data_IF_710951000417
#
_entry.id   IF_710951000417
#
_cell.length_a   1.000
_cell.length_b   1.000
_cell.length_c   1.000
_cell.angle_alpha   90.00
_cell.angle_beta   90.00
_cell.angle_gamma   90.00
#
_symmetry.space_group_name_H-M   'P 1'
#
loop_
_entity.id
_entity.type
_entity.pdbx_description
1 polymer ?
#
# COMPACT_ATOMS: atom_id res chain seq x y z
N UNK A 1 -20.89 0.84 10.97
CA UNK A 1 -19.93 0.46 10.02
C UNK A 1 -19.17 -0.87 10.62
N UNK A 2 -19.16 -2.18 8.80
CA UNK A 2 -19.04 -3.29 9.06
C UNK A 2 -17.46 -3.50 9.66
N UNK A 3 -17.21 -3.17 10.56
CA UNK A 3 -15.78 -3.36 11.53
C UNK A 3 -15.04 -4.59 11.15
N UNK A 4 -15.41 -5.98 10.95
CA UNK A 4 -14.91 -7.15 10.56
C UNK A 4 -14.93 -7.23 9.07
N UNK A 5 -15.49 -6.37 8.02
CA UNK A 5 -15.02 -6.27 6.76
C UNK A 5 -14.35 -5.73 6.07
N UNK A 6 -13.81 -3.92 6.99
CA UNK A 6 -13.23 -3.39 7.03
C UNK A 6 -11.29 -4.00 7.10
N UNK A 7 -11.26 -4.15 8.47
CA UNK A 7 -10.30 -5.05 8.82
C UNK A 7 -10.04 -6.72 8.00
N UNK A 8 -10.95 -7.29 7.76
CA UNK A 8 -10.43 -8.27 6.47
C UNK A 8 -9.99 -7.81 5.19
N UNK A 9 -10.76 -6.69 4.99
CA UNK A 9 -10.11 -5.47 3.75
C UNK A 9 -8.47 -5.30 3.82
N UNK A 10 -8.04 -5.09 4.98
CA UNK A 10 -7.06 -4.42 5.15
C UNK A 10 -6.24 -5.47 5.20
N UNK A 11 -6.08 -6.45 5.59
CA UNK A 11 -5.33 -7.71 6.04
C UNK A 11 -4.94 -8.15 4.05
N UNK A 12 -6.28 -8.62 3.93
CA UNK A 12 -6.27 -8.94 2.20
C UNK A 12 -5.32 -7.75 1.58
N UNK A 13 -5.06 -6.31 1.49
CA UNK A 13 -4.20 -5.44 1.00
C UNK A 13 -2.74 -5.60 1.24
N UNK A 14 -2.45 -5.57 2.81
CA UNK A 14 -1.75 -5.67 3.40
C UNK A 14 -0.84 -7.38 2.37
N UNK A 15 -1.70 -8.24 2.72
CA UNK A 15 -1.03 -9.54 2.18
C UNK A 15 -0.33 -9.14 0.69
N UNK A 16 -1.57 -8.88 -0.37
CA UNK A 16 -1.31 -8.43 -1.40
C UNK A 16 -0.37 -7.54 -2.08
N UNK A 17 -0.10 -6.69 -1.40
CA UNK A 17 0.88 -5.50 -1.48
C UNK A 17 2.42 -5.51 -0.73
N UNK A 18 2.15 -6.47 0.42
CA UNK A 18 3.37 -7.48 0.70
C UNK A 18 4.32 -7.95 0.05
N UNK A 19 3.43 -9.11 -0.45
CA UNK A 19 3.72 -9.76 -1.45
C UNK A 19 4.56 -9.93 -2.67
N UNK A 20 3.62 -8.40 -3.03
CA UNK A 20 3.74 -8.09 -4.25
C UNK A 20 5.32 -7.21 -4.58
N UNK A 21 5.47 -6.08 -3.08
CA UNK A 21 6.92 -5.84 -3.08
C UNK A 21 8.12 -7.04 -2.65
N UNK A 22 7.21 -8.02 -1.96
CA UNK A 22 8.51 -8.69 -2.04
C UNK A 22 9.18 -9.41 -3.31
N UNK A 23 7.67 -10.13 -4.47
CA UNK A 23 8.70 -10.58 -5.38
C UNK A 23 9.28 -9.48 -6.35
N UNK A 24 8.85 -7.99 -6.40
CA UNK A 24 9.48 -7.54 -7.48
C UNK A 24 11.08 -7.52 -6.33
N UNK A 25 11.12 -7.33 -4.75
CA UNK A 25 12.66 -6.76 -4.48
C UNK A 25 13.46 -8.25 -4.93
N UNK A 26 13.07 -9.26 -4.92
CA UNK A 26 13.51 -10.54 -5.66
C UNK A 26 13.60 -11.00 -6.96
N UNK A 27 12.98 -10.47 -7.66
CA UNK A 27 12.89 -10.54 -9.14
C UNK A 27 14.33 -10.41 -9.69
N UNK A 28 14.97 -11.53 -10.83
CA UNK A 28 16.38 -10.83 -11.15
C UNK A 28 15.41 -11.53 -12.86
N UNK A 29 16.78 -11.22 -13.68
CA UNK A 29 16.58 -11.00 -15.45
C UNK A 29 15.93 -12.37 -15.94
N UNK A 30 16.63 -13.33 -15.08
CA UNK A 30 15.65 -14.63 -15.30
C UNK A 30 13.96 -15.02 -15.16
N UNK A 31 13.72 -14.28 -13.78
CA UNK A 31 12.68 -14.38 -12.80
C UNK A 31 11.73 -13.18 -13.63
N UNK A 32 12.02 -11.96 -14.71
CA UNK A 32 10.92 -10.80 -14.65
C UNK A 32 9.83 -11.27 -15.32
N UNK A 33 9.25 -12.16 -16.03
CA UNK A 33 7.60 -12.96 -16.07
C UNK A 33 7.07 -12.49 -14.76
N UNK A 34 7.58 -12.91 -13.41
CA UNK A 34 7.03 -12.88 -12.07
C UNK A 34 6.45 -11.16 -12.05
N UNK A 35 7.27 -10.06 -12.44
CA UNK A 35 6.73 -8.79 -12.12
C UNK A 35 4.97 -8.57 -13.08
N UNK A 36 4.97 -9.48 -13.95
CA UNK A 36 3.38 -9.42 -14.73
C UNK A 36 2.49 -9.62 -13.42
N UNK A 37 3.26 -11.07 -12.42
CA UNK A 37 2.72 -11.33 -11.12
C UNK A 37 1.98 -9.72 -10.29
N UNK A 38 3.29 -9.70 -9.87
CA UNK A 38 3.65 -8.58 -8.64
C UNK A 38 2.64 -7.11 -8.91
N UNK A 39 2.77 -6.74 -10.11
CA UNK A 39 2.12 -5.32 -10.47
C UNK A 39 0.61 -5.24 -9.98
N UNK A 40 -0.47 -6.40 -11.18
CA UNK A 40 -1.95 -6.72 -10.15
C UNK A 40 -2.14 -6.84 -8.81
N UNK A 41 -1.14 -7.86 -8.22
CA UNK A 41 -0.88 -7.82 -6.87
C UNK A 41 -0.62 -6.37 -6.15
N UNK A 42 -0.19 -5.91 -6.69
CA UNK A 42 0.62 -4.10 -6.24
C UNK A 42 -0.95 -3.35 -5.99
N UNK A 43 -1.39 -3.23 -7.77
CA UNK A 43 -2.49 -2.50 -7.91
C UNK A 43 -3.70 -3.30 -6.90
N UNK A 44 -4.06 -4.35 -6.46
CA UNK A 44 -4.92 -4.73 -5.99
C UNK A 44 -4.85 -4.24 -4.34
N UNK A 45 -3.55 -4.73 -3.75
CA UNK A 45 -3.08 -3.93 -2.23
C UNK A 45 -3.64 -2.55 -2.34
N UNK A 46 -2.59 -1.63 -2.97
CA UNK A 46 -2.64 -0.53 -3.41
C UNK A 46 -4.66 0.06 -3.21
N UNK A 47 -5.32 0.02 -3.99
CA UNK A 47 -6.61 0.18 -4.17
C UNK A 47 -7.62 -0.33 -3.20
N UNK A 48 -7.29 -1.65 -2.49
CA UNK A 48 -8.57 -1.78 -1.56
C UNK A 48 -7.66 -0.90 -0.31
N UNK A 49 -6.50 -0.34 0.10
CA UNK A 49 -5.80 0.63 0.84
C UNK A 49 -6.43 1.68 0.86
N UNK A 50 -6.76 2.12 -0.52
CA UNK A 50 -7.32 3.21 -0.79
C UNK A 50 -8.86 2.89 -0.21
N UNK A 51 -9.37 2.23 -0.32
CA UNK A 51 -10.85 2.29 -0.48
C UNK A 51 -11.03 2.35 0.92
N UNK A 52 -9.97 1.26 1.90
CA UNK A 52 -10.75 1.10 3.35
C UNK A 52 -10.29 2.57 4.15
N UNK A 53 -9.14 3.14 3.42
CA UNK A 53 -8.57 4.42 4.54
C UNK A 53 -9.75 5.99 3.78
N UNK A 54 -10.27 5.21 2.86
CA UNK A 54 -11.48 6.59 2.58
C UNK A 54 -12.80 6.36 3.07
N UNK A 55 -12.66 5.51 3.91
CA UNK A 55 -13.49 5.33 5.00
C UNK A 55 -13.86 6.34 6.75
N UNK A 56 -12.60 6.97 6.52
CA UNK A 56 -12.47 7.65 7.25
C UNK A 56 -12.93 8.95 7.08
N UNK A 57 -12.88 9.63 6.15
CA UNK A 57 -14.03 10.48 5.39
C UNK A 57 -15.50 10.74 6.36
N UNK A 58 -16.22 9.58 6.48
CA UNK A 58 -17.42 9.23 6.58
C UNK A 58 -17.15 10.11 8.16
N UNK A 59 -16.29 10.41 8.88
CA UNK A 59 -15.83 10.94 10.49
C UNK A 59 -16.07 12.28 10.96
N UNK A 60 -16.06 12.75 9.31
CA UNK A 60 -15.20 14.59 9.24
C UNK A 60 -17.16 15.03 8.52
N UNK A 61 -17.94 14.74 8.80
CA UNK A 61 -19.54 15.06 8.57
C UNK A 61 -19.67 15.65 7.09
N UNK A 62 -19.24 16.85 7.53
CA UNK A 62 -19.49 17.85 5.92
C UNK A 62 -18.35 18.08 5.41
N UNK A 63 -17.16 18.21 5.99
CA UNK A 63 -16.16 17.66 5.35
C UNK A 63 -15.66 16.51 4.75
N UNK A 64 -16.68 15.43 4.84
CA UNK A 64 -16.14 13.91 3.88
C UNK A 64 -15.76 14.11 2.67
N UNK A 65 -16.20 14.98 1.62
CA UNK A 65 -15.75 14.76 0.09
C UNK A 65 -14.47 15.84 -0.14
N UNK A 66 -13.97 16.91 1.23
CA UNK A 66 -12.73 17.33 1.20
C UNK A 66 -11.28 16.12 1.31
N UNK A 67 -11.71 15.56 2.88
CA UNK A 67 -11.19 13.82 3.01
C UNK A 67 -10.72 13.17 1.68
N UNK A 68 -11.74 12.83 1.49
CA UNK A 68 -11.88 11.68 0.42
C UNK A 68 -11.10 12.76 -1.12
N UNK A 69 -11.71 13.77 -1.34
CA UNK A 69 -10.41 14.15 -2.21
C UNK A 69 -9.30 14.32 -1.96
N UNK A 70 -8.41 14.84 -0.87
CA UNK A 70 -7.16 14.78 -0.66
C UNK A 70 -6.58 13.16 -0.34
N UNK A 71 -7.42 12.13 -0.08
CA UNK A 71 -6.67 10.62 0.03
C UNK A 71 -6.48 10.65 -1.71
N UNK A 72 -7.38 10.14 -2.45
CA UNK A 72 -7.50 10.22 -4.01
C UNK A 72 -6.24 10.77 -4.49
N UNK A 73 -6.12 12.66 -4.40
CA UNK A 73 -5.49 12.74 -4.72
C UNK A 73 -3.41 12.29 -4.16
N UNK A 74 -3.75 12.17 -2.82
CA UNK A 74 -2.06 11.50 -2.01
C UNK A 74 -1.88 9.98 -2.79
N UNK A 75 -3.19 9.25 -2.90
CA UNK A 75 -2.92 7.82 -3.76
C UNK A 75 -2.06 7.97 -5.24
N UNK A 76 -3.06 9.46 -5.88
CA UNK A 76 -2.32 9.42 -7.67
C UNK A 76 -1.18 9.68 -7.58
N UNK A 77 -0.68 10.77 -6.87
CA UNK A 77 0.83 11.24 -6.25
C UNK A 77 1.70 10.13 -5.81
N UNK A 78 1.34 9.09 -5.63
CA UNK A 78 1.89 7.84 -4.58
C UNK A 78 3.03 7.29 -5.69
N UNK A 79 2.67 7.09 -7.49
CA UNK A 79 3.07 6.93 -8.25
C UNK A 79 4.87 7.89 -8.42
N UNK A 80 4.80 8.89 -8.03
CA UNK A 80 6.35 9.67 -7.47
C UNK A 80 7.06 8.96 -6.35
N UNK A 81 6.48 7.92 -5.95
CA UNK A 81 7.62 7.03 -5.30
C UNK A 81 8.46 6.49 -5.91
N UNK A 82 7.86 5.25 -7.29
CA UNK A 82 8.69 4.51 -7.96
C UNK A 82 9.96 5.73 -8.86
N UNK A 83 9.47 7.27 -8.69
CA UNK A 83 10.14 7.91 -9.84
C UNK A 83 11.36 8.05 -9.02
N UNK A 84 11.26 7.92 -7.26
CA UNK A 84 12.28 8.13 -6.29
C UNK A 84 13.15 7.17 -6.22
N UNK A 85 12.38 5.78 -5.91
CA UNK A 85 13.25 4.36 -6.43
C UNK A 85 14.24 4.26 -7.60
N UNK A 86 13.53 4.70 -8.74
CA UNK A 86 14.61 5.20 -9.71
C UNK A 86 15.53 6.08 -9.90
N UNK A 87 15.50 6.85 -9.12
CA UNK A 87 16.56 7.69 -9.24
C UNK A 87 17.70 7.02 -7.96
N UNK A 88 16.84 6.88 -6.73
CA UNK A 88 17.53 6.23 -5.77
C UNK A 88 18.38 4.87 -6.32
N UNK A 89 18.23 4.17 -7.66
CA UNK A 89 18.99 2.78 -7.99
C UNK A 89 19.90 3.45 -9.09
N UNK A 90 19.74 4.39 -9.37
CA UNK A 90 20.77 5.54 -10.81
C UNK A 90 22.13 5.81 -9.96
N UNK A 91 21.51 6.12 -8.39
CA UNK A 91 23.04 6.73 -7.48
C UNK A 91 23.56 5.42 -6.54
N UNK A 92 23.49 4.46 -7.32
CA UNK A 92 24.02 3.21 -6.80
C UNK A 92 23.19 2.21 -6.00
N UNK A 93 21.97 2.69 -5.33
CA UNK A 93 21.36 2.31 -4.11
C UNK A 93 20.35 0.78 -4.87
N UNK A 94 20.35 -0.43 -4.60
CA UNK A 94 19.84 -1.83 -5.52
C UNK A 94 18.48 -1.70 -5.49
N UNK A 95 17.52 -2.02 -6.60
CA UNK A 95 16.33 -1.98 -6.24
C UNK A 95 15.40 -2.73 -5.22
N UNK A 96 16.61 -3.89 -4.64
CA UNK A 96 16.43 -4.83 -4.11
C UNK A 96 16.03 -4.42 -2.48
N UNK A 97 17.04 -3.45 -2.38
CA UNK A 97 17.08 -2.64 -1.01
C UNK A 97 15.72 -1.82 -1.12
N UNK A 98 15.56 -1.14 -1.82
CA UNK A 98 14.35 0.17 -1.95
C UNK A 98 12.86 -1.31 -2.01
N UNK A 99 12.41 -1.78 -2.60
CA UNK A 99 11.61 -2.75 -2.14
C UNK A 99 11.33 -3.47 -0.99
N UNK A 100 12.84 -4.02 -0.67
CA UNK A 100 12.89 -4.33 0.84
C UNK A 100 12.18 -3.36 1.96
N UNK A 101 12.95 -1.82 1.89
CA UNK A 101 12.50 -0.86 2.76
C UNK A 101 10.38 -0.83 2.67
N UNK A 102 10.31 -0.28 1.34
CA UNK A 102 9.18 -0.52 0.96
C UNK A 102 8.07 -1.77 1.39
N UNK A 103 8.63 -3.10 1.64
CA UNK A 103 8.20 -4.28 2.33
C UNK A 103 8.14 -3.77 3.83
N UNK A 104 9.27 -3.36 4.28
CA UNK A 104 9.11 -3.23 5.74
C UNK A 104 7.56 -1.82 6.72
N UNK A 105 8.34 -1.13 5.43
CA UNK A 105 7.37 -0.01 5.55
C UNK A 105 5.81 -0.50 5.65
N UNK A 106 5.46 -1.62 4.59
CA UNK A 106 4.14 -1.99 4.26
C UNK A 106 3.90 -2.81 5.46
N UNK A 107 4.68 -3.25 6.33
CA UNK A 107 4.41 -4.27 7.69
C UNK A 107 4.26 -3.50 9.02
N UNK A 108 4.77 -1.85 8.66
CA UNK A 108 4.07 -1.10 9.71
C UNK A 108 2.64 -0.74 9.31
N UNK A 109 2.07 -1.01 8.43
CA UNK A 109 0.37 -1.08 8.44
C UNK A 109 -0.02 -2.46 9.28
N UNK A 110 0.64 -3.18 9.10
CA UNK A 110 -0.11 -4.04 10.27
C UNK A 110 -0.32 -3.55 11.46
N UNK A 111 0.77 -3.20 12.59
CA UNK A 111 0.67 -2.65 13.46
C UNK A 111 -0.28 -1.69 13.27
N UNK A 112 -0.51 -0.08 12.78
CA UNK A 112 -1.46 0.60 12.65
C UNK A 112 -3.20 -0.36 12.91
N UNK A 113 -3.40 -1.34 11.91
CA UNK A 113 -4.55 -2.03 11.75
C UNK A 113 -4.69 -2.58 13.22
N UNK A 114 -3.94 -3.18 13.81
CA UNK A 114 -4.24 -3.82 14.65
C UNK A 114 -4.40 -2.76 16.31
N UNK A 115 -3.62 -1.60 15.96
CA UNK A 115 -3.30 -0.91 17.17
C UNK A 115 -4.39 0.21 17.37
N UNK A 116 -4.73 0.98 16.11
CA UNK A 116 -5.66 2.26 15.89
C UNK A 116 -6.55 1.92 15.68
N UNK A 117 -6.82 0.59 15.30
CA UNK A 117 -8.54 0.29 15.15
C UNK A 117 -9.27 -0.06 16.51
N UNK A 118 -10.12 0.38 16.89
CA UNK A 118 -10.79 0.71 18.08
C UNK A 118 -11.57 -0.75 18.76
N UNK A 119 -10.92 -1.67 19.69
CA UNK A 119 -11.41 -2.70 19.85
C UNK A 119 -12.64 -2.63 20.84
N UNK A 120 -13.23 -2.03 20.93
CA UNK A 120 -14.44 -1.51 21.99
C UNK A 120 -14.97 -0.44 22.40
N UNK A 121 -16.32 0.35 22.25
CA UNK A 121 -17.57 -0.01 22.76
C UNK A 121 -18.88 0.14 21.35
#
# INVERSE_FOLDING_TARGET
FDRFKTTVARLIAIFFYTTATLIIAFTSAGSAVLLFLAMPMLTIGGILFLITNLQIGNLFGQHRSTIITLYNGAFDSSSAVFLIIKLLYEKGISLKASFIFLSVCSTWHVARTFLLMPRGH
#
